data_IF_818939586145
#
_entry.id   IF_818939586145
#
_cell.length_a   1.000
_cell.length_b   1.000
_cell.length_c   1.000
_cell.angle_alpha   90.00
_cell.angle_beta   90.00
_cell.angle_gamma   90.00
#
_symmetry.space_group_name_H-M   'P 1'
#
loop_
_entity.id
_entity.type
_entity.pdbx_description
1 polymer ?
#
# COMPACT_ATOMS: atom_id res chain seq x y z
N UNK A 1 -34.43 17.56 -33.94
CA UNK A 1 -34.68 16.17 -32.96
C UNK A 1 -33.73 16.49 -32.19
N UNK A 2 -33.58 16.97 -30.93
CA UNK A 2 -32.62 16.84 -29.98
C UNK A 2 -32.02 15.82 -30.12
N UNK A 3 -30.67 15.69 -30.09
CA UNK A 3 -29.54 15.07 -30.01
C UNK A 3 -29.50 14.50 -28.46
N UNK A 4 -29.72 13.28 -28.14
CA UNK A 4 -29.68 12.83 -26.95
C UNK A 4 -28.47 12.39 -26.81
N UNK A 5 -26.99 13.45 -26.57
CA UNK A 5 -25.75 13.60 -26.01
C UNK A 5 -25.53 11.88 -25.04
N UNK A 6 -24.89 11.10 -25.06
CA UNK A 6 -24.81 10.08 -24.32
C UNK A 6 -23.76 10.80 -23.25
N UNK A 7 -24.57 10.75 -21.87
CA UNK A 7 -23.69 11.36 -20.86
C UNK A 7 -21.96 10.63 -20.54
N UNK A 8 -22.01 9.47 -21.21
CA UNK A 8 -20.79 8.39 -21.39
C UNK A 8 -20.50 7.70 -22.31
N UNK A 9 -19.24 8.41 -23.02
CA UNK A 9 -18.99 7.31 -24.52
C UNK A 9 -19.31 5.80 -24.26
N UNK A 10 -19.08 5.42 -25.51
CA UNK A 10 -18.99 3.94 -25.60
C UNK A 10 -17.47 3.62 -25.35
N UNK A 11 -17.00 2.80 -24.67
CA UNK A 11 -15.78 1.69 -25.59
C UNK A 11 -15.38 1.05 -26.42
N UNK A 12 -14.17 0.98 -27.04
CA UNK A 12 -13.83 0.14 -28.04
C UNK A 12 -13.21 -1.27 -27.37
N UNK A 13 -12.79 -1.51 -26.25
CA UNK A 13 -12.35 -2.52 -25.87
C UNK A 13 -12.15 -2.77 -24.82
N UNK A 14 -12.41 -3.70 -23.48
CA UNK A 14 -12.22 -3.42 -22.14
C UNK A 14 -13.74 -3.66 -21.66
N UNK A 15 -14.38 -3.62 -19.99
CA UNK A 15 -15.39 -4.08 -19.49
C UNK A 15 -15.93 -2.74 -18.98
N UNK A 16 -17.56 -3.24 -19.00
CA UNK A 16 -18.41 -2.54 -18.72
C UNK A 16 -19.48 -3.41 -17.41
N UNK A 17 -18.96 -2.50 -16.09
CA UNK A 17 -19.71 -3.24 -15.26
C UNK A 17 -20.70 -2.39 -15.07
N UNK A 18 -21.90 -3.01 -15.35
CA UNK A 18 -23.52 -1.99 -14.96
C UNK A 18 -24.17 -2.96 -13.95
N UNK A 19 -24.96 -2.13 -13.65
CA UNK A 19 -25.97 -2.32 -12.26
C UNK A 19 -25.08 -2.54 -10.77
N UNK A 20 -24.39 -1.58 -10.83
CA UNK A 20 -23.94 -1.45 -9.89
C UNK A 20 -24.90 -1.08 -8.53
N UNK A 21 -24.80 -1.38 -7.33
CA UNK A 21 -25.66 -0.41 -6.35
C UNK A 21 -25.29 1.32 -6.36
N UNK A 22 -26.11 1.98 -6.11
CA UNK A 22 -26.37 3.26 -6.31
C UNK A 22 -25.08 3.62 -5.31
N UNK A 23 -24.27 4.50 -5.67
CA UNK A 23 -22.93 5.19 -4.22
C UNK A 23 -21.77 4.18 -4.34
N UNK A 24 -21.70 3.14 -4.92
CA UNK A 24 -20.78 1.98 -4.93
C UNK A 24 -19.49 1.95 -5.92
N UNK A 25 -19.52 2.81 -6.85
CA UNK A 25 -18.75 2.85 -7.97
C UNK A 25 -17.38 3.46 -7.54
N UNK A 26 -17.31 3.77 -6.92
CA UNK A 26 -15.73 4.15 -5.80
C UNK A 26 -15.52 2.96 -5.39
N UNK A 27 -16.45 2.34 -4.20
CA UNK A 27 -15.83 0.90 -3.89
C UNK A 27 -15.50 -0.16 -4.59
N UNK A 28 -16.01 -0.23 -5.78
CA UNK A 28 -15.68 -0.97 -7.09
C UNK A 28 -14.48 -1.06 -7.84
N UNK A 29 -14.00 0.13 -7.85
CA UNK A 29 -12.92 0.70 -8.51
C UNK A 29 -11.43 0.53 -7.33
N UNK A 30 -12.02 0.76 -6.36
CA UNK A 30 -10.82 0.41 -5.05
C UNK A 30 -10.56 -1.37 -5.03
N UNK A 31 -11.74 -1.93 -5.60
CA UNK A 31 -11.37 -3.01 -4.76
C UNK A 31 -11.00 -3.66 -6.57
N UNK A 32 -10.82 -3.41 -7.40
CA UNK A 32 -10.40 -3.82 -8.81
C UNK A 32 -8.74 -3.18 -8.89
N UNK A 33 -8.61 -2.46 -7.95
CA UNK A 33 -7.20 -1.80 -7.79
C UNK A 33 -7.13 -0.90 -8.88
N UNK A 34 -7.95 -0.21 -9.25
CA UNK A 34 -8.10 0.89 -10.25
C UNK A 34 -8.10 1.98 -9.70
N UNK A 35 -7.15 2.96 -9.55
CA UNK A 35 -6.60 3.55 -8.50
C UNK A 35 -6.82 5.26 -9.62
N UNK A 36 -6.99 5.06 -10.58
CA UNK A 36 -6.55 5.95 -11.72
C UNK A 36 -5.32 6.37 -12.62
N UNK A 37 -3.99 5.65 -11.70
CA UNK A 37 -2.74 5.73 -11.96
C UNK A 37 -1.74 4.84 -12.45
N UNK A 38 -2.60 3.84 -13.31
CA UNK A 38 -2.41 2.46 -13.84
C UNK A 38 -2.23 2.72 -15.63
N UNK A 39 -3.48 4.13 -15.94
CA UNK A 39 -3.14 4.18 -17.14
C UNK A 39 -4.30 3.70 -18.01
N UNK A 40 -5.28 3.09 -17.18
CA UNK A 40 -6.85 2.88 -17.95
C UNK A 40 -7.35 3.62 -17.69
N UNK A 41 -8.21 3.86 -18.88
CA UNK A 41 -9.48 5.12 -19.20
C UNK A 41 -10.72 4.50 -18.86
N UNK A 42 -10.98 4.90 -17.29
CA UNK A 42 -12.25 4.86 -16.72
C UNK A 42 -13.42 5.67 -17.24
N UNK A 43 -14.47 5.10 -17.33
CA UNK A 43 -15.50 6.34 -17.72
C UNK A 43 -16.36 5.92 -16.30
N UNK A 44 -17.11 6.73 -15.28
CA UNK A 44 -17.95 5.90 -14.42
C UNK A 44 -19.65 7.01 -14.62
N UNK A 45 -20.50 6.46 -14.58
CA UNK A 45 -21.78 6.56 -14.21
C UNK A 45 -22.23 6.61 -12.89
N UNK A 46 -22.41 7.54 -12.01
CA UNK A 46 -22.61 7.61 -10.69
C UNK A 46 -24.41 7.88 -10.75
N UNK A 47 -25.02 7.22 -9.84
CA UNK A 47 -26.60 7.46 -9.61
C UNK A 47 -27.59 7.43 -10.83
N UNK A 48 -26.69 6.89 -11.14
CA UNK A 48 -27.81 6.97 -12.75
C UNK A 48 -29.35 6.40 -12.05
N UNK A 49 -30.34 6.28 -12.90
CA UNK A 49 -31.87 5.83 -13.12
C UNK A 49 -31.65 4.51 -13.93
N UNK A 50 -32.41 4.07 -12.57
CA UNK A 50 -32.18 2.27 -12.94
C UNK A 50 -33.81 1.75 -12.50
N UNK A 51 -34.83 0.93 -13.80
CA UNK A 51 -35.61 0.44 -13.75
C UNK A 51 -35.87 -0.94 -12.40
N UNK A 52 -34.65 -1.42 -12.61
CA UNK A 52 -33.96 -2.48 -11.52
C UNK A 52 -33.73 -2.32 -9.92
N UNK A 53 -32.71 -1.15 -10.03
CA UNK A 53 -32.21 -0.77 -8.44
C UNK A 53 -32.81 0.36 -8.31
N UNK A 54 -33.87 1.31 -8.90
CA UNK A 54 -33.89 2.47 -8.36
C UNK A 54 -32.86 3.65 -8.79
N UNK A 55 -31.37 3.17 -8.33
CA UNK A 55 -30.50 4.33 -8.93
C UNK A 55 -29.77 3.31 -8.67
N UNK A 56 -28.33 3.25 -10.14
CA UNK A 56 -27.35 2.06 -10.46
C UNK A 56 -26.00 3.02 -10.46
N UNK A 57 -25.01 2.92 -10.30
CA UNK A 57 -23.67 3.20 -10.94
C UNK A 57 -23.25 2.43 -12.31
N UNK A 58 -22.27 2.53 -12.58
CA UNK A 58 -21.54 2.33 -14.05
C UNK A 58 -20.33 2.31 -14.11
N UNK A 59 -19.72 1.00 -14.07
CA UNK A 59 -18.36 1.73 -14.24
C UNK A 59 -17.59 0.74 -15.74
N UNK A 60 -17.22 1.71 -16.21
CA UNK A 60 -16.49 1.30 -17.53
C UNK A 60 -15.19 1.28 -17.47
N UNK A 61 -14.02 0.49 -18.25
CA UNK A 61 -12.68 0.18 -17.66
C UNK A 61 -12.41 -0.02 -19.22
N UNK A 62 -11.88 0.66 -20.17
CA UNK A 62 -10.64 0.06 -21.52
C UNK A 62 -10.24 -0.33 -21.45
N UNK A 63 -9.79 -1.52 -22.74
CA UNK A 63 -9.06 -2.53 -22.60
C UNK A 63 -8.04 -3.00 -21.75
N UNK A 64 -9.25 -3.71 -20.12
CA UNK A 64 -9.04 -4.31 -19.43
C UNK A 64 -10.47 -5.18 -19.16
N UNK A 65 -9.49 -6.44 -19.10
CA UNK A 65 -10.60 -7.57 -18.87
C UNK A 65 -10.37 -7.98 -17.37
N UNK A 66 -10.96 -8.40 -16.52
CA UNK A 66 -11.29 -8.53 -15.22
C UNK A 66 -11.13 -10.19 -15.11
N UNK A 67 -10.34 -10.46 -14.24
CA UNK A 67 -9.98 -11.82 -13.86
C UNK A 67 -10.95 -12.40 -13.19
N UNK A 68 -11.14 -13.48 -12.75
CA UNK A 68 -12.48 -14.51 -12.06
C UNK A 68 -11.95 -14.18 -10.74
N UNK A 69 -10.99 -14.29 -10.15
CA UNK A 69 -10.98 -13.73 -8.52
C UNK A 69 -11.49 -12.09 -8.06
N UNK A 70 -10.90 -11.02 -9.35
CA UNK A 70 -11.84 -9.85 -9.34
C UNK A 70 -13.07 -9.81 -9.28
N UNK A 71 -13.99 -10.90 -9.90
CA UNK A 71 -15.21 -10.51 -10.72
C UNK A 71 -16.17 -11.46 -8.98
N UNK A 72 -15.49 -12.22 -8.16
CA UNK A 72 -15.74 -12.85 -7.04
C UNK A 72 -15.80 -11.89 -6.10
N UNK A 73 -15.13 -11.04 -6.04
CA UNK A 73 -15.26 -9.84 -4.81
C UNK A 73 -16.29 -8.98 -5.39
N UNK A 74 -16.70 -8.22 -6.91
CA UNK A 74 -17.96 -7.72 -7.23
C UNK A 74 -18.80 -7.92 -6.99
N UNK A 75 -18.74 -8.96 -6.66
CA UNK A 75 -20.33 -9.98 -6.23
C UNK A 75 -20.66 -9.76 -4.95
N UNK A 76 -20.03 -9.66 -4.36
CA UNK A 76 -19.83 -9.16 -2.59
C UNK A 76 -20.82 -8.10 -2.24
N UNK A 77 -20.25 -6.83 -3.24
CA UNK A 77 -20.69 -5.74 -3.04
C UNK A 77 -21.48 -5.20 -4.14
N UNK A 78 -21.68 -5.63 -5.57
CA UNK A 78 -22.50 -5.39 -6.25
C UNK A 78 -23.26 -6.66 -6.60
N UNK A 79 -23.94 -7.82 -6.34
CA UNK A 79 -24.14 -9.00 -6.95
C UNK A 79 -25.20 -8.74 -7.85
N UNK A 80 -25.84 -7.61 -8.15
CA UNK A 80 -26.72 -7.75 -9.34
C UNK A 80 -26.38 -6.73 -10.41
N UNK A 81 -25.04 -6.75 -10.50
CA UNK A 81 -24.31 -6.28 -11.54
C UNK A 81 -23.72 -7.30 -12.51
N UNK A 82 -23.83 -6.74 -14.04
CA UNK A 82 -23.51 -7.25 -15.00
C UNK A 82 -22.33 -7.21 -15.77
N UNK A 83 -21.41 -7.68 -16.24
CA UNK A 83 -20.03 -7.56 -16.57
C UNK A 83 -20.19 -8.13 -18.09
N UNK A 84 -20.20 -6.63 -18.96
CA UNK A 84 -19.71 -6.92 -20.69
C UNK A 84 -18.40 -6.54 -21.16
N UNK A 85 -18.19 -7.66 -21.17
CA UNK A 85 -16.32 -7.64 -22.11
C UNK A 85 -16.95 -7.14 -23.28
N UNK A 86 -16.63 -6.14 -23.67
CA UNK A 86 -16.37 -5.19 -25.14
C UNK A 86 -15.20 -5.74 -26.37
N UNK A 87 -15.54 -5.90 -27.26
CA UNK A 87 -14.15 -6.07 -28.03
C UNK A 87 -14.63 -5.21 -30.21
N UNK A 88 -13.84 -4.45 -29.95
CA UNK A 88 -14.43 -3.62 -31.22
C UNK A 88 -15.84 -2.99 -30.84
N UNK A 89 -16.04 -2.73 -30.18
CA UNK A 89 -17.76 -1.98 -29.53
C UNK A 89 -18.76 -2.62 -29.71
N UNK A 90 -18.80 -3.52 -29.73
CA UNK A 90 -19.81 -5.32 -29.52
C UNK A 90 -19.31 -5.46 -28.42
N UNK A 91 -20.57 -5.87 -27.95
CA UNK A 91 -20.55 -7.12 -26.52
C UNK A 91 -20.21 -8.30 -27.13
N UNK A 92 -18.97 -9.16 -26.50
CA UNK A 92 -18.39 -10.38 -26.89
C UNK A 92 -18.92 -11.04 -26.29
N UNK A 93 -19.03 -10.56 -24.77
CA UNK A 93 -19.31 -11.76 -23.91
C UNK A 93 -20.45 -11.25 -22.72
N UNK A 94 -21.26 -11.72 -22.36
CA UNK A 94 -21.91 -10.92 -21.10
C UNK A 94 -21.82 -12.07 -20.26
N UNK A 95 -21.38 -11.70 -18.77
CA UNK A 95 -21.60 -12.50 -17.50
C UNK A 95 -22.63 -11.91 -16.43
N UNK A 96 -23.61 -12.53 -15.88
CA UNK A 96 -23.70 -11.98 -14.67
C UNK A 96 -22.93 -12.65 -13.36
N UNK A 97 -22.99 -11.56 -12.70
CA UNK A 97 -21.84 -11.68 -11.67
C UNK A 97 -22.21 -13.09 -10.62
N UNK A 98 -22.02 -14.07 -10.72
CA UNK A 98 -22.51 -15.28 -9.91
C UNK A 98 -21.79 -14.89 -8.31
N UNK A 99 -22.81 -15.08 -7.83
CA UNK A 99 -22.32 -14.81 -6.43
C UNK A 99 -21.68 -16.10 -5.48
N UNK A 100 -20.45 -16.16 -5.31
CA UNK A 100 -19.85 -17.39 -5.25
C UNK A 100 -20.31 -17.66 -3.39
N UNK A 101 -20.32 -19.08 -3.31
CA UNK A 101 -20.42 -19.34 -2.36
C UNK A 101 -19.53 -19.21 -0.99
N UNK A 102 -18.50 -19.22 -1.59
CA UNK A 102 -17.47 -18.82 -0.42
C UNK A 102 -16.00 -17.64 -1.53
N UNK A 103 -15.80 -17.11 -0.57
CA UNK A 103 -14.56 -16.00 -0.66
C UNK A 103 -13.19 -16.33 -0.37
N UNK A 104 -11.74 -16.00 -0.59
CA UNK A 104 -10.98 -16.57 0.14
C UNK A 104 -9.61 -15.72 -0.17
N UNK A 105 -8.99 -15.48 1.00
CA UNK A 105 -7.81 -14.27 0.67
C UNK A 105 -7.89 -12.81 0.24
N UNK A 106 -9.22 -12.44 0.46
CA UNK A 106 -9.61 -11.10 -0.11
C UNK A 106 -9.60 -10.34 1.12
N UNK A 107 -10.26 -10.81 2.35
CA UNK A 107 -11.04 -10.70 3.43
C UNK A 107 -10.28 -10.41 4.75
N UNK A 108 -10.41 -9.74 5.66
CA UNK A 108 -9.56 -10.43 7.27
C UNK A 108 -11.15 -10.00 8.04
N UNK A 109 -11.06 -10.93 8.83
CA UNK A 109 -12.13 -11.12 10.00
C UNK A 109 -12.15 -10.15 10.97
N UNK A 110 -13.44 -9.97 11.03
CA UNK A 110 -13.48 -8.80 11.74
C UNK A 110 -13.63 -9.23 13.52
N UNK A 111 -12.99 -10.69 13.90
CA UNK A 111 -12.77 -11.22 14.85
C UNK A 111 -11.41 -10.86 15.32
N UNK A 112 -11.12 -10.44 15.90
CA UNK A 112 -9.39 -10.41 16.21
C UNK A 112 -8.51 -11.46 16.81
N UNK A 113 -9.75 -12.69 17.13
CA UNK A 113 -8.88 -13.86 17.74
C UNK A 113 -9.25 -15.04 16.96
N UNK A 114 -9.49 -14.79 15.67
CA UNK A 114 -10.18 -15.63 14.60
C UNK A 114 -8.83 -16.77 14.08
N UNK A 115 -8.53 -17.42 14.11
CA UNK A 115 -7.44 -18.19 13.36
C UNK A 115 -6.49 -17.84 12.40
N UNK A 116 -7.53 -17.18 11.16
CA UNK A 116 -7.46 -16.70 10.14
C UNK A 116 -7.02 -15.11 10.31
N UNK A 117 -6.40 -14.08 11.26
CA UNK A 117 -6.15 -13.03 11.64
C UNK A 117 -5.06 -13.35 12.67
N UNK A 118 -5.01 -14.08 13.28
CA UNK A 118 -3.61 -14.34 13.68
C UNK A 118 -2.58 -15.26 13.52
N UNK A 119 -1.51 -15.63 13.46
CA UNK A 119 -0.28 -16.09 13.16
C UNK A 119 -0.42 -17.10 12.42
N UNK A 120 -1.53 -18.48 11.86
CA UNK A 120 -1.32 -19.08 11.56
C UNK A 120 -1.39 -18.81 10.09
N UNK A 121 -0.27 -19.75 9.01
CA UNK A 121 -0.58 -19.48 7.61
C UNK A 121 -1.63 -20.32 7.03
N UNK A 122 -2.91 -19.83 7.09
CA UNK A 122 -4.22 -19.84 6.61
C UNK A 122 -4.70 -19.01 5.78
N UNK A 123 -5.43 -18.75 4.50
CA UNK A 123 -5.93 -17.78 3.68
C UNK A 123 -7.26 -17.64 4.17
N UNK A 124 -7.32 -16.20 4.85
CA UNK A 124 -8.92 -15.98 4.99
C UNK A 124 -10.07 -16.73 4.39
N UNK A 125 -11.34 -16.93 5.04
CA UNK A 125 -12.25 -17.87 4.19
C UNK A 125 -13.42 -17.38 4.64
N UNK A 126 -14.57 -17.20 3.95
CA UNK A 126 -15.54 -16.40 3.99
C UNK A 126 -16.85 -17.11 3.24
N UNK A 127 -17.89 -17.90 4.06
CA UNK A 127 -18.84 -18.50 3.34
C UNK A 127 -20.06 -16.79 3.17
N UNK A 128 -20.52 -16.78 1.60
CA UNK A 128 -20.73 -15.66 1.32
C UNK A 128 -22.48 -15.58 1.74
N UNK A 129 -23.08 -14.81 2.39
CA UNK A 129 -24.45 -15.01 2.73
C UNK A 129 -25.43 -14.51 1.56
N UNK A 130 -26.57 -13.95 2.65
CA UNK A 130 -27.51 -13.00 1.43
C UNK A 130 -27.15 -11.92 2.11
N UNK A 131 -27.07 -11.10 3.27
CA UNK A 131 -26.76 -10.57 4.00
C UNK A 131 -25.53 -9.95 4.48
N UNK A 132 -24.15 -10.58 4.03
CA UNK A 132 -22.74 -10.45 4.29
C UNK A 132 -22.09 -11.64 4.26
N UNK A 133 -20.84 -11.68 4.87
CA UNK A 133 -19.95 -12.65 4.85
C UNK A 133 -19.97 -13.57 5.98
N UNK A 134 -19.72 -15.11 6.46
CA UNK A 134 -19.40 -15.47 7.21
C UNK A 134 -17.58 -15.95 7.31
N UNK A 135 -17.51 -15.77 8.12
CA UNK A 135 -15.69 -16.29 8.28
C UNK A 135 -15.68 -18.03 8.31
N UNK A 136 -14.97 -18.78 7.75
CA UNK A 136 -15.42 -20.41 8.17
C UNK A 136 -14.97 -21.24 9.21
N UNK A 137 -13.82 -19.59 9.52
CA UNK A 137 -12.86 -20.61 10.98
C UNK A 137 -13.63 -19.94 12.44
N UNK A 138 -14.33 -18.56 12.41
CA UNK A 138 -14.90 -18.38 13.85
C UNK A 138 -16.30 -18.37 13.80
N UNK A 139 -16.66 -18.60 12.56
CA UNK A 139 -18.45 -18.11 12.51
C UNK A 139 -18.76 -16.58 12.66
N UNK A 140 -17.64 -15.64 12.52
CA UNK A 140 -18.01 -14.11 12.81
C UNK A 140 -18.78 -13.36 11.38
N UNK A 141 -19.91 -13.13 11.11
CA UNK A 141 -20.70 -12.99 9.98
C UNK A 141 -19.92 -11.03 9.97
N UNK A 142 -19.42 -10.51 9.06
CA UNK A 142 -19.28 -9.29 8.39
C UNK A 142 -20.84 -9.22 7.81
N UNK A 143 -21.60 -7.71 8.16
CA UNK A 143 -22.87 -7.32 7.66
C UNK A 143 -22.26 -6.12 6.76
N UNK A 144 -21.59 -5.10 7.36
CA UNK A 144 -21.56 -3.60 8.13
C UNK A 144 -20.46 -3.24 7.28
N UNK A 145 -19.59 -2.70 6.27
CA UNK A 145 -18.37 -2.11 6.31
C UNK A 145 -17.41 -3.17 5.63
N UNK A 146 -17.80 -3.86 4.66
CA UNK A 146 -17.53 -5.05 3.86
C UNK A 146 -15.86 -4.34 3.46
N UNK A 147 -16.26 -3.52 2.58
CA UNK A 147 -14.75 -2.40 2.53
C UNK A 147 -13.48 -2.65 2.93
N UNK A 148 -14.04 -1.99 4.32
CA UNK A 148 -12.71 -1.92 5.58
C UNK A 148 -12.22 -3.00 5.96
N UNK A 149 -12.89 -3.99 5.74
CA UNK A 149 -12.26 -5.68 5.64
C UNK A 149 -11.53 -6.49 4.22
N UNK A 150 -11.33 -5.14 3.60
CA UNK A 150 -10.64 -5.52 2.37
C UNK A 150 -9.02 -5.59 2.39
N UNK A 151 -8.39 -6.46 2.67
CA UNK A 151 -6.68 -6.46 2.72
C UNK A 151 -6.18 -5.37 1.71
N UNK A 152 -5.46 -4.33 1.70
CA UNK A 152 -4.98 -3.56 1.00
C UNK A 152 -3.86 -4.33 0.64
N UNK A 153 -3.07 -5.06 0.62
CA UNK A 153 -2.09 -6.06 0.15
C UNK A 153 -2.25 -7.61 0.97
N UNK A 154 -2.67 -8.35 0.23
CA UNK A 154 -2.95 -9.77 0.75
C UNK A 154 -1.55 -10.61 1.31
N UNK A 155 -1.61 -11.70 2.08
CA UNK A 155 -0.69 -12.14 2.31
C UNK A 155 0.07 -13.20 1.29
N UNK A 156 -0.59 -13.24 0.30
CA UNK A 156 -0.23 -13.96 -1.24
C UNK A 156 -0.07 -12.78 -1.84
N UNK A 157 -0.12 -11.75 -2.56
CA UNK A 157 0.89 -10.65 -3.11
C UNK A 157 1.55 -10.08 -2.41
N UNK A 158 1.73 -9.70 -1.02
CA UNK A 158 3.21 -9.70 -0.40
C UNK A 158 4.08 -10.67 -0.48
N UNK A 159 3.81 -12.14 -0.55
CA UNK A 159 4.98 -13.28 -0.78
C UNK A 159 5.03 -13.17 -2.54
N UNK A 160 4.23 -12.81 -3.58
CA UNK A 160 4.86 -12.75 -4.77
C UNK A 160 5.12 -11.20 -4.87
N UNK A 161 5.18 -10.08 -4.46
CA UNK A 161 6.18 -8.68 -4.61
C UNK A 161 7.37 -9.29 -3.75
N UNK A 162 7.39 -9.07 -2.59
CA UNK A 162 8.49 -9.54 -2.13
C UNK A 162 9.51 -10.45 -2.72
N UNK A 163 9.36 -12.01 -3.29
CA UNK A 163 9.94 -12.89 -4.60
C UNK A 163 10.18 -12.35 -5.12
N UNK A 164 9.37 -11.33 -6.13
CA UNK A 164 9.98 -10.56 -7.19
C UNK A 164 11.10 -9.70 -6.80
N UNK A 165 10.98 -9.13 -5.85
CA UNK A 165 11.79 -7.95 -5.54
C UNK A 165 12.87 -8.63 -5.54
N UNK A 166 13.17 -9.69 -4.68
CA UNK A 166 14.31 -10.17 -4.17
C UNK A 166 15.11 -10.55 -5.27
N UNK A 167 14.87 -11.74 -6.52
CA UNK A 167 14.66 -11.60 -7.63
C UNK A 167 15.73 -10.96 -8.49
N UNK A 168 14.84 -9.61 -8.73
CA UNK A 168 15.68 -8.33 -9.31
C UNK A 168 16.51 -7.32 -8.01
N UNK A 169 16.80 -8.20 -7.54
CA UNK A 169 18.28 -7.98 -7.01
C UNK A 169 17.90 -6.61 -5.83
N UNK A 170 16.88 -6.90 -4.90
CA UNK A 170 16.73 -5.55 -3.53
C UNK A 170 16.55 -6.57 -2.60
N UNK A 171 17.71 -5.76 -1.57
CA UNK A 171 17.71 -6.53 -0.39
C UNK A 171 17.42 -5.59 0.93
N UNK A 172 16.22 -5.26 0.70
CA UNK A 172 15.99 -4.50 1.89
C UNK A 172 14.04 -4.50 1.67
N UNK A 173 13.72 -4.95 2.34
CA UNK A 173 12.15 -5.44 3.01
C UNK A 173 11.53 -4.32 4.31
N UNK A 174 10.27 -3.47 3.49
CA UNK A 174 9.80 -3.21 4.50
C UNK A 174 8.47 -3.57 5.12
N UNK A 175 7.89 -3.93 5.96
CA UNK A 175 6.47 -3.94 6.05
C UNK A 175 6.10 -3.29 7.83
N UNK A 176 4.74 -4.01 8.28
CA UNK A 176 3.94 -3.29 9.59
C UNK A 176 3.35 -4.52 9.84
N UNK A 177 3.09 -4.77 11.75
CA UNK A 177 2.10 -5.56 11.90
C UNK A 177 1.01 -4.70 11.58
N UNK A 178 0.57 -3.54 11.17
CA UNK A 178 -0.82 -3.15 10.74
C UNK A 178 -1.17 -3.27 8.71
N UNK A 179 0.00 -3.90 8.59
CA UNK A 179 -0.27 -4.55 6.97
C UNK A 179 -0.99 -5.98 6.81
N UNK A 180 -0.69 -6.92 7.90
CA UNK A 180 -1.02 -8.14 8.27
C UNK A 180 -0.77 -8.78 7.35
N UNK A 181 0.30 -9.05 6.76
CA UNK A 181 1.03 -9.67 5.52
C UNK A 181 2.58 -10.15 5.83
N UNK A 182 2.73 -9.93 7.09
CA UNK A 182 4.34 -10.22 7.59
C UNK A 182 4.16 -11.80 7.37
N UNK A 183 3.92 -12.65 7.40
CA UNK A 183 3.64 -14.05 6.99
C UNK A 183 4.29 -14.26 5.68
N UNK A 184 3.51 -13.46 4.69
CA UNK A 184 3.79 -13.71 3.45
C UNK A 184 5.22 -13.04 2.70
N UNK A 185 5.26 -11.73 3.64
CA UNK A 185 6.91 -11.44 3.41
C UNK A 185 8.08 -12.56 4.30
N UNK A 186 7.42 -13.40 5.41
CA UNK A 186 8.49 -13.98 5.99
C UNK A 186 8.59 -15.27 4.84
N UNK A 187 7.44 -16.24 4.65
CA UNK A 187 7.85 -17.11 3.54
C UNK A 187 8.30 -16.77 1.68
N UNK A 188 8.21 -15.37 1.62
CA UNK A 188 8.99 -14.88 0.64
C UNK A 188 10.47 -15.18 0.53
N UNK A 189 11.26 -14.44 1.81
CA UNK A 189 12.64 -14.20 2.69
C UNK A 189 12.87 -15.80 2.94
N UNK A 190 11.87 -16.22 2.95
CA UNK A 190 12.36 -18.21 3.21
C UNK A 190 12.82 -19.16 2.24
N UNK A 191 11.76 -18.54 1.43
CA UNK A 191 11.96 -19.31 -0.05
C UNK A 191 13.16 -18.66 -1.42
N UNK A 192 13.84 -17.61 -0.72
CA UNK A 192 14.41 -16.71 -1.57
C UNK A 192 16.21 -17.35 -1.88
N UNK A 193 16.49 -17.71 -3.21
CA UNK A 193 17.94 -17.72 -2.83
C UNK A 193 19.13 -16.74 -2.84
N UNK A 194 18.68 -16.08 -1.80
CA UNK A 194 19.45 -14.89 -0.71
C UNK A 194 19.60 -15.13 0.74
N UNK A 195 20.51 -15.29 1.32
CA UNK A 195 21.04 -15.98 2.29
C UNK A 195 19.96 -14.42 2.86
N UNK A 196 19.46 -14.93 4.29
CA UNK A 196 18.88 -14.48 5.69
C UNK A 196 19.58 -12.64 6.04
N UNK A 197 21.13 -13.11 6.14
CA UNK A 197 21.96 -12.05 6.57
C UNK A 197 22.08 -11.21 5.41
N UNK A 198 21.74 -11.43 4.04
CA UNK A 198 21.92 -9.98 2.93
C UNK A 198 21.04 -9.59 2.73
N UNK A 199 19.43 -9.97 3.41
CA UNK A 199 18.47 -9.23 3.30
C UNK A 199 18.13 -8.59 4.90
N UNK A 200 18.25 -6.78 4.55
CA UNK A 200 17.69 -5.81 5.57
C UNK A 200 16.29 -5.59 5.46
N UNK A 201 15.40 -6.63 7.05
CA UNK A 201 14.07 -6.78 7.23
C UNK A 201 13.59 -5.45 7.95
N UNK A 202 12.99 -4.69 7.48
CA UNK A 202 12.07 -3.52 8.23
C UNK A 202 10.32 -4.04 9.12
N UNK A 203 10.11 -4.05 10.34
CA UNK A 203 8.97 -4.45 10.53
C UNK A 203 8.48 -3.07 11.65
N UNK A 204 7.63 -2.91 12.06
CA UNK A 204 6.60 -1.30 12.52
C UNK A 204 5.52 -2.64 13.29
N UNK A 205 6.16 -1.82 14.53
CA UNK A 205 4.64 -1.71 16.30
C UNK A 205 3.43 -1.24 15.42
N UNK A 206 2.18 -1.96 16.10
CA UNK A 206 0.97 -1.36 15.66
C UNK A 206 1.10 -0.03 17.15
N UNK A 207 0.94 1.28 16.83
CA UNK A 207 0.54 2.16 17.89
C UNK A 207 -0.42 2.38 19.05
N UNK A 208 -1.24 0.97 19.05
CA UNK A 208 -2.32 0.52 19.73
C UNK A 208 -1.79 0.00 21.01
N UNK A 209 -0.06 -0.78 20.97
CA UNK A 209 0.45 -1.00 21.55
C UNK A 209 0.95 -0.51 22.53
N UNK A 210 0.98 0.21 23.62
CA UNK A 210 1.41 1.29 24.62
C UNK A 210 2.20 1.15 25.84
N UNK A 211 2.14 -0.29 26.34
CA UNK A 211 3.34 -0.66 27.39
C UNK A 211 4.24 -1.21 26.86
N UNK A 212 5.27 -1.25 27.40
CA UNK A 212 6.63 -1.88 27.36
C UNK A 212 6.51 -3.66 27.39
N UNK A 213 5.39 -4.35 27.83
CA UNK A 213 4.63 -4.85 27.61
C UNK A 213 3.93 -5.67 26.67
N UNK A 214 3.02 -5.13 25.75
CA UNK A 214 2.42 -4.93 24.93
C UNK A 214 3.19 -4.94 23.67
N UNK A 215 4.08 -4.10 23.78
CA UNK A 215 5.05 -3.90 22.39
C UNK A 215 5.84 -4.85 22.07
N UNK A 216 6.51 -5.73 23.43
CA UNK A 216 7.46 -6.87 23.55
C UNK A 216 6.69 -8.32 22.86
N UNK A 217 5.67 -8.08 23.68
CA UNK A 217 4.57 -9.30 22.94
C UNK A 217 4.40 -9.04 21.39
N UNK A 218 3.91 -8.23 20.96
CA UNK A 218 3.67 -7.88 19.94
C UNK A 218 4.73 -7.83 18.44
N UNK A 219 6.03 -7.45 19.21
CA UNK A 219 7.14 -8.00 18.30
C UNK A 219 7.32 -9.19 18.57
N UNK A 220 7.38 -10.17 19.40
CA UNK A 220 7.56 -11.40 19.23
C UNK A 220 6.61 -12.29 18.37
N UNK A 221 5.53 -12.06 18.51
CA UNK A 221 4.36 -12.47 17.13
C UNK A 221 4.65 -11.67 16.01
N UNK A 222 5.71 -10.75 15.62
CA UNK A 222 5.77 -10.28 14.25
C UNK A 222 7.35 -11.42 14.18
N UNK A 223 8.09 -11.81 14.90
CA UNK A 223 9.53 -11.91 14.71
C UNK A 223 8.83 -14.11 14.72
N UNK A 224 7.51 -14.23 15.07
CA UNK A 224 7.05 -15.46 14.71
C UNK A 224 6.47 -15.31 13.55
N UNK A 225 5.87 -14.86 12.90
CA UNK A 225 5.18 -14.36 12.00
C UNK A 225 5.91 -14.20 10.83
N UNK A 226 7.31 -13.55 10.51
CA UNK A 226 8.18 -13.50 9.81
C UNK A 226 8.64 -14.56 9.44
N UNK A 227 8.82 -15.35 10.85
CA UNK A 227 10.03 -16.72 10.44
C UNK A 227 11.17 -16.55 10.48
N UNK A 228 12.06 -15.84 11.23
CA UNK A 228 13.08 -15.06 11.71
C UNK A 228 13.45 -14.83 13.05
N UNK A 229 14.78 -15.07 13.36
CA UNK A 229 14.95 -15.25 14.57
C UNK A 229 15.23 -13.63 15.23
N UNK A 230 15.83 -12.71 14.17
CA UNK A 230 15.63 -11.53 14.76
C UNK A 230 15.56 -10.66 13.24
N UNK A 231 14.98 -9.44 14.19
CA UNK A 231 14.47 -8.59 12.90
C UNK A 231 15.71 -7.13 13.15
N UNK A 232 16.14 -6.70 11.36
CA UNK A 232 16.92 -5.87 11.43
C UNK A 232 16.93 -4.30 11.69
N UNK A 233 15.51 -3.87 11.39
CA UNK A 233 14.93 -2.74 11.84
C UNK A 233 13.77 -2.80 12.59
N UNK A 234 13.49 -2.88 13.93
CA UNK A 234 12.18 -2.08 14.55
C UNK A 234 11.83 -1.08 14.23
N UNK A 235 10.11 -0.66 14.08
CA UNK A 235 10.18 0.85 14.02
C UNK A 235 8.87 0.95 15.08
N UNK A 236 8.40 2.33 15.59
CA UNK A 236 7.26 2.75 15.91
C UNK A 236 6.16 3.16 15.05
N UNK A 237 5.25 2.96 14.28
CA UNK A 237 4.81 3.33 12.87
C UNK A 237 4.29 4.57 12.73
N UNK A 238 3.77 4.99 14.04
CA UNK A 238 3.15 6.32 14.24
C UNK A 238 3.50 7.02 15.92
N UNK A 239 3.46 7.82 16.13
CA UNK A 239 3.37 9.04 17.33
C UNK A 239 1.75 8.42 17.97
N UNK A 240 1.52 7.64 19.01
CA UNK A 240 0.29 7.45 19.75
C UNK A 240 -0.08 9.39 20.61
N UNK A 241 -1.48 9.52 20.70
CA UNK A 241 -1.17 10.71 21.07
C UNK A 241 -1.48 10.66 22.74
N UNK A 242 -2.26 9.28 22.67
CA UNK A 242 -2.14 8.54 24.30
C UNK A 242 -0.72 8.32 25.06
N UNK A 243 -0.15 7.48 24.08
CA UNK A 243 0.78 6.70 24.76
C UNK A 243 2.18 7.70 25.11
N UNK A 244 2.99 7.53 26.35
CA UNK A 244 3.86 8.11 26.90
C UNK A 244 5.02 7.62 25.96
N UNK A 245 5.73 8.73 25.44
CA UNK A 245 6.88 8.26 24.51
C UNK A 245 8.08 7.24 25.41
N UNK A 246 8.66 7.76 26.86
CA UNK A 246 9.19 7.07 27.49
C UNK A 246 9.12 5.69 27.43
N UNK A 247 8.05 5.49 27.70
CA UNK A 247 7.20 3.76 27.87
C UNK A 247 7.30 3.08 26.59
N UNK A 248 7.46 3.92 25.34
CA UNK A 248 7.25 3.28 24.18
C UNK A 248 8.63 2.85 24.00
N UNK A 249 10.08 3.88 24.08
CA UNK A 249 11.52 3.77 23.85
C UNK A 249 11.84 2.68 24.70
N UNK A 250 12.01 2.39 25.90
CA UNK A 250 11.60 1.83 26.84
C UNK A 250 11.36 -0.05 26.01
N UNK A 251 9.72 0.54 25.67
CA UNK A 251 9.68 -0.93 25.27
C UNK A 251 10.17 -1.44 23.72
N UNK A 252 10.64 -0.97 22.90
CA UNK A 252 12.19 -0.40 21.86
C UNK A 252 13.24 -1.06 22.43
N UNK A 253 13.51 -0.23 23.05
CA UNK A 253 14.91 -0.72 23.44
C UNK A 253 15.24 -1.86 24.64
N UNK A 254 13.68 -2.85 24.75
CA UNK A 254 14.02 -4.43 25.61
C UNK A 254 13.87 -4.85 24.84
N UNK A 255 13.22 -4.94 23.41
CA UNK A 255 13.22 -5.69 21.94
C UNK A 255 14.83 -5.49 21.88
N UNK A 256 15.40 -4.56 21.44
CA UNK A 256 16.96 -5.01 20.96
C UNK A 256 17.63 -5.66 22.22
N UNK A 257 17.52 -5.41 23.65
CA UNK A 257 18.10 -6.15 25.09
C UNK A 257 17.69 -7.70 24.80
N UNK A 258 16.45 -7.98 24.46
CA UNK A 258 16.20 -9.33 24.12
C UNK A 258 16.45 -10.16 22.91
N UNK A 259 16.88 -9.18 22.11
CA UNK A 259 17.39 -9.97 20.76
C UNK A 259 16.47 -9.87 19.46
N UNK A 260 15.22 -9.33 20.15
CA UNK A 260 14.27 -9.63 18.67
C UNK A 260 14.15 -8.41 17.51
N UNK A 261 15.31 -7.48 17.73
CA UNK A 261 15.67 -6.71 16.77
C UNK A 261 17.23 -6.14 16.81
N UNK A 262 18.07 -5.63 16.29
CA UNK A 262 19.36 -5.25 15.49
C UNK A 262 19.43 -3.51 16.17
N UNK A 263 18.40 -3.10 15.00
CA UNK A 263 18.39 -1.73 15.58
C UNK A 263 16.71 -1.15 15.81
N UNK A 264 16.52 -0.08 16.30
CA UNK A 264 15.10 0.54 16.37
C UNK A 264 15.28 1.92 15.78
N UNK A 265 13.71 2.48 15.20
CA UNK A 265 13.66 3.03 14.57
C UNK A 265 12.32 4.00 15.00
N UNK A 266 12.12 5.16 14.49
CA UNK A 266 10.67 5.60 14.33
C UNK A 266 10.26 6.08 13.33
N UNK A 267 8.57 6.16 13.39
CA UNK A 267 8.15 6.92 12.18
C UNK A 267 6.85 7.51 12.12
N UNK A 268 7.11 8.51 11.10
CA UNK A 268 6.17 9.81 11.51
C UNK A 268 6.36 11.04 12.46
N UNK A 269 7.61 11.08 12.83
CA UNK A 269 8.31 12.22 14.18
C UNK A 269 8.55 13.41 13.30
N UNK A 270 7.99 14.91 13.98
CA UNK A 270 8.79 15.60 14.28
C UNK A 270 9.94 16.01 14.35
N UNK A 271 10.22 17.08 14.47
CA UNK A 271 11.88 17.04 15.30
C UNK A 271 12.17 17.03 16.55
N UNK A 272 11.03 18.01 17.51
CA UNK A 272 10.96 17.75 18.75
C UNK A 272 10.63 16.55 19.33
N UNK A 273 10.15 15.58 18.73
CA UNK A 273 9.99 14.41 18.89
C UNK A 273 10.40 13.59 18.89
N UNK A 274 11.51 13.21 17.74
CA UNK A 274 12.05 12.60 16.89
C UNK A 274 13.70 13.44 17.90
N UNK A 275 14.08 14.07 18.40
CA UNK A 275 15.05 14.45 19.50
C UNK A 275 14.82 14.24 21.08
N UNK A 276 13.49 14.13 21.35
CA UNK A 276 13.03 13.79 22.39
C UNK A 276 13.15 11.94 22.64
N UNK A 277 13.07 11.45 21.41
CA UNK A 277 13.19 10.22 21.52
C UNK A 277 14.71 9.78 21.56
N UNK A 278 15.64 10.14 21.01
CA UNK A 278 16.53 10.42 21.23
C UNK A 278 17.43 10.26 22.63
N UNK A 279 16.77 11.03 23.08
CA UNK A 279 16.96 11.42 24.76
C UNK A 279 16.87 10.06 25.45
N UNK A 280 15.37 9.69 25.16
CA UNK A 280 14.91 8.57 25.68
C UNK A 280 15.14 7.43 25.76
N UNK A 281 15.55 7.11 24.55
CA UNK A 281 16.21 5.54 23.62
C UNK A 281 17.25 5.23 24.55
N UNK A 282 18.12 4.10 24.76
CA UNK A 282 19.24 3.54 25.39
C UNK A 282 19.59 2.91 23.80
N UNK A 283 19.29 2.75 22.88
CA UNK A 283 19.75 1.85 21.89
C UNK A 283 19.18 3.73 20.69
N UNK A 284 20.57 3.57 19.38
CA UNK A 284 20.19 4.68 19.11
C UNK A 284 18.86 4.61 18.05
N UNK A 285 18.90 5.62 17.77
CA UNK A 285 17.99 5.77 16.64
C UNK A 285 17.93 6.06 15.55
N UNK A 286 17.95 4.65 14.59
CA UNK A 286 18.95 4.35 13.39
C UNK A 286 17.98 5.42 12.35
N UNK A 287 16.54 5.46 12.28
CA UNK A 287 15.89 6.16 11.28
C UNK A 287 14.94 6.99 11.73
N UNK A 288 14.48 8.29 10.87
CA UNK A 288 12.95 8.02 11.06
C UNK A 288 12.30 8.12 9.73
N UNK A 289 11.23 7.04 9.31
CA UNK A 289 10.38 6.56 8.64
C UNK A 289 9.49 7.55 8.13
N UNK A 290 9.44 8.54 7.24
CA UNK A 290 8.98 9.65 6.87
C UNK A 290 8.62 10.06 5.38
N UNK A 291 6.96 10.43 5.08
CA UNK A 291 6.50 10.49 3.85
C UNK A 291 7.92 11.96 2.67
N UNK A 292 8.27 11.28 2.37
CA UNK A 292 9.67 12.46 1.45
C UNK A 292 9.75 12.17 -0.30
N UNK A 293 9.19 13.35 -0.59
CA UNK A 293 8.86 13.44 -1.71
C UNK A 293 9.32 15.44 -2.54
N UNK A 294 8.80 15.28 -4.33
CA UNK A 294 9.50 16.52 -4.47
C UNK A 294 8.39 17.86 -3.65
N UNK A 295 7.45 17.73 -3.89
CA UNK A 295 6.20 18.32 -3.03
C UNK A 295 5.95 18.18 -1.57
N UNK A 296 6.84 17.67 -0.70
CA UNK A 296 6.75 17.69 0.34
C UNK A 296 8.71 17.49 0.81
N UNK A 297 9.39 18.08 0.71
CA UNK A 297 11.22 17.72 0.75
C UNK A 297 11.55 18.09 2.67
N UNK A 298 10.24 18.33 3.23
CA UNK A 298 10.24 17.85 4.96
C UNK A 298 12.30 18.98 5.41
N UNK A 299 12.22 20.34 4.89
CA UNK A 299 13.53 20.59 4.86
C UNK A 299 14.49 21.00 6.45
N UNK A 300 13.69 20.76 7.15
CA UNK A 300 13.64 21.08 8.78
C UNK A 300 14.11 20.07 9.37
N UNK A 301 13.67 18.84 9.32
CA UNK A 301 13.87 17.33 9.34
C UNK A 301 14.70 16.68 8.99
N UNK A 302 14.94 16.85 7.53
CA UNK A 302 15.99 16.44 6.63
C UNK A 302 17.52 17.41 6.98
N UNK A 303 17.41 18.03 7.39
CA UNK A 303 18.64 19.08 8.03
C UNK A 303 19.04 18.72 9.01
N UNK A 304 18.10 18.21 10.39
CA UNK A 304 17.81 17.41 11.82
C UNK A 304 18.61 16.51 11.53
N UNK A 305 18.34 15.56 10.37
CA UNK A 305 18.53 13.99 10.25
C UNK A 305 20.21 14.21 9.69
N UNK A 306 20.02 14.80 8.61
CA UNK A 306 21.68 15.01 8.41
C UNK A 306 22.58 15.56 9.69
N UNK A 307 22.45 16.59 10.49
CA UNK A 307 22.87 16.83 11.76
C UNK A 307 23.58 15.82 12.83
N UNK A 308 22.29 15.32 12.75
CA UNK A 308 22.10 14.27 13.81
C UNK A 308 22.99 12.77 13.56
N UNK A 309 23.19 12.49 12.26
CA UNK A 309 23.67 11.06 11.61
C UNK A 309 22.60 9.53 11.99
N UNK A 310 21.43 10.83 12.07
CA UNK A 310 20.06 10.04 11.77
C UNK A 310 19.22 9.30 10.58
N UNK A 311 19.10 8.66 9.83
CA UNK A 311 18.94 8.06 8.35
C UNK A 311 17.40 8.79 8.45
N UNK A 312 17.16 9.66 7.55
CA UNK A 312 15.76 9.55 6.84
C UNK A 312 15.09 8.48 5.94
N UNK A 313 14.27 7.67 6.45
CA UNK A 313 13.59 6.87 5.28
C UNK A 313 12.55 7.19 4.59
N UNK A 314 12.17 7.37 3.18
CA UNK A 314 11.54 8.10 2.64
C UNK A 314 10.48 7.06 2.58
N UNK A 315 9.14 7.51 2.70
CA UNK A 315 7.97 6.52 2.01
C UNK A 315 7.31 7.11 1.77
N UNK A 316 6.25 6.98 0.44
CA UNK A 316 5.46 7.59 -0.61
C UNK A 316 6.43 8.68 -1.54
N UNK A 317 8.07 7.96 -2.28
CA UNK A 317 8.60 9.01 -2.85
C UNK A 317 7.96 9.40 -4.22
N UNK A 318 6.90 8.65 -5.07
CA UNK A 318 6.26 9.11 -5.76
C UNK A 318 4.96 9.74 -5.80
N UNK A 319 4.38 10.24 -4.35
CA UNK A 319 3.62 11.53 -3.72
C UNK A 319 2.79 9.95 -4.32
N UNK A 320 2.33 9.09 -4.10
CA UNK A 320 1.03 7.93 -3.95
C UNK A 320 0.83 8.16 -5.90
N UNK A 321 1.56 8.07 -6.37
CA UNK A 321 1.72 8.16 -8.13
C UNK A 321 1.54 9.26 -8.27
N UNK A 322 0.98 10.17 -7.77
CA UNK A 322 1.10 12.03 -8.44
C UNK A 322 2.09 12.18 -8.77
N UNK A 323 3.32 11.84 -8.83
CA UNK A 323 4.83 11.60 -9.33
C UNK A 323 5.00 11.44 -10.41
N UNK A 324 4.17 10.58 -11.07
CA UNK A 324 4.37 9.28 -12.10
C UNK A 324 3.95 10.69 -13.71
N UNK A 325 3.05 11.12 -13.44
CA UNK A 325 2.79 11.88 -14.61
C UNK A 325 3.34 13.43 -14.43
N UNK A 326 4.34 13.95 -13.93
CA UNK A 326 4.83 15.72 -13.39
C UNK A 326 5.28 15.73 -14.61
N UNK A 327 5.51 17.15 -15.61
CA UNK A 327 5.94 17.23 -16.77
C UNK A 327 7.87 17.23 -16.55
N UNK A 328 7.82 18.45 -15.83
CA UNK A 328 9.32 18.61 -15.30
C UNK A 328 10.19 17.06 -14.89
N UNK A 329 9.98 16.08 -14.07
CA UNK A 329 10.21 15.09 -14.31
C UNK A 329 10.52 14.05 -15.27
N UNK A 330 9.02 14.12 -16.35
CA UNK A 330 9.35 13.79 -17.43
C UNK A 330 10.78 14.52 -18.33
N UNK A 331 10.64 15.64 -18.12
CA UNK A 331 11.50 16.99 -19.40
C UNK A 331 12.88 16.50 -18.23
N UNK A 332 13.13 16.24 -17.98
CA UNK A 332 14.40 15.94 -16.66
C UNK A 332 15.12 14.52 -17.23
N UNK A 333 13.91 13.71 -17.06
CA UNK A 333 14.40 12.22 -17.71
C UNK A 333 14.74 12.13 -18.84
N UNK A 334 13.86 12.69 -19.72
CA UNK A 334 14.47 12.80 -21.24
C UNK A 334 16.42 12.75 -21.59
N UNK A 335 16.89 13.87 -20.50
CA UNK A 335 18.13 13.69 -20.70
C UNK A 335 18.56 12.90 -20.14
N UNK A 336 18.43 11.87 -20.09
CA UNK A 336 18.90 10.58 -18.96
C UNK A 336 18.55 9.23 -19.35
N UNK A 337 17.88 8.96 -20.25
CA UNK A 337 17.39 7.96 -20.82
C UNK A 337 16.30 7.47 -19.67
N UNK A 338 15.50 8.47 -18.96
CA UNK A 338 15.22 7.72 -17.46
C UNK A 338 13.50 7.97 -17.16
N UNK A 339 12.70 7.51 -16.59
CA UNK A 339 11.50 7.95 -16.37
C UNK A 339 11.61 9.02 -15.41
N UNK A 340 10.32 9.63 -15.17
CA UNK A 340 9.99 10.89 -14.56
C UNK A 340 9.65 10.09 -12.82
N UNK A 341 9.41 8.84 -12.86
CA UNK A 341 9.47 8.33 -11.46
C UNK A 341 11.03 8.11 -11.09
N UNK A 342 11.93 7.69 -12.07
CA UNK A 342 13.25 7.25 -11.63
C UNK A 342 13.71 8.46 -11.36
N UNK A 343 13.75 9.22 -12.18
CA UNK A 343 14.12 10.63 -11.33
C UNK A 343 13.64 11.56 -10.32
N UNK A 344 12.30 10.80 -9.76
CA UNK A 344 11.82 10.98 -8.64
C UNK A 344 12.38 10.72 -7.55
N UNK A 345 12.87 9.35 -7.90
CA UNK A 345 13.59 8.39 -6.82
C UNK A 345 15.04 8.68 -7.10
N UNK A 346 15.64 9.19 -7.77
CA UNK A 346 17.11 9.62 -8.06
C UNK A 346 16.82 10.80 -7.32
N UNK A 347 15.83 11.70 -6.92
CA UNK A 347 15.95 13.17 -6.40
C UNK A 347 16.18 12.80 -4.85
N UNK A 348 15.16 11.37 -4.53
CA UNK A 348 15.19 11.11 -3.02
C UNK A 348 16.82 10.65 -2.56
N UNK A 349 17.45 9.82 -3.18
CA UNK A 349 18.39 9.36 -3.21
C UNK A 349 19.47 9.79 -3.03
N UNK A 350 19.62 10.75 -3.78
CA UNK A 350 20.97 11.68 -4.13
C UNK A 350 21.22 13.02 -2.60
N UNK A 351 19.61 13.21 -2.11
CA UNK A 351 20.01 13.79 -0.69
C UNK A 351 20.99 12.92 0.24
N UNK A 352 22.03 13.41 1.14
CA UNK A 352 22.90 12.55 2.24
C UNK A 352 21.89 12.10 2.90
N UNK A 353 22.12 11.11 3.66
CA UNK A 353 21.60 10.06 4.54
C UNK A 353 20.15 9.67 4.62
N UNK A 354 19.89 9.83 2.95
CA UNK A 354 18.11 9.42 3.11
C UNK A 354 18.33 8.24 2.10
N UNK A 355 17.27 7.29 2.29
CA UNK A 355 16.79 6.45 1.83
C UNK A 355 15.59 5.99 0.92
N UNK A 356 15.01 5.06 0.73
CA UNK A 356 13.61 5.06 -0.49
C UNK A 356 13.03 3.60 -0.24
N UNK A 357 11.84 3.60 -0.04
CA UNK A 357 11.01 2.54 -0.25
C UNK A 357 9.92 2.52 -1.18
N UNK A 358 10.26 2.34 -2.46
CA UNK A 358 8.98 2.57 -3.01
C UNK A 358 8.07 0.97 -3.57
N UNK A 359 7.45 0.91 -3.33
CA UNK A 359 6.63 0.20 -3.33
C UNK A 359 6.40 -0.40 -5.40
N UNK A 360 5.95 -1.70 -5.60
CA UNK A 360 5.80 -2.05 -6.62
C UNK A 360 5.42 -3.38 -6.74
N UNK A 361 4.08 -3.58 -7.45
CA UNK A 361 3.87 -5.00 -7.67
C UNK A 361 4.03 -5.81 -8.83
N UNK A 362 4.75 -4.83 -9.79
CA UNK A 362 5.32 -5.12 -10.75
C UNK A 362 6.75 -4.95 -11.23
N UNK A 363 7.12 -5.86 -12.06
CA UNK A 363 8.59 -6.54 -12.20
C UNK A 363 9.31 -5.59 -12.71
N UNK A 364 8.55 -4.92 -13.98
CA UNK A 364 9.16 -3.77 -14.71
C UNK A 364 9.36 -2.42 -13.97
N UNK A 365 8.52 -2.07 -13.07
CA UNK A 365 8.47 -0.92 -12.39
C UNK A 365 9.85 -1.09 -10.92
N UNK A 366 9.64 -2.33 -10.93
CA UNK A 366 10.84 -3.23 -9.45
C UNK A 366 12.52 -2.52 -10.48
N UNK A 367 12.65 -3.10 -11.96
CA UNK A 367 13.66 -2.91 -12.46
C UNK A 367 13.68 -1.33 -12.83
N UNK A 368 13.03 -0.70 -12.89
CA UNK A 368 13.30 0.64 -13.12
C UNK A 368 13.52 1.62 -12.36
N UNK A 369 12.90 1.56 -10.89
CA UNK A 369 13.28 1.49 -9.64
C UNK A 369 14.75 1.55 -8.85
N UNK A 370 15.51 0.04 -8.97
CA UNK A 370 16.58 0.27 -8.69
C UNK A 370 17.64 0.76 -9.41
N UNK A 371 17.11 0.56 -11.29
CA UNK A 371 18.09 1.53 -12.17
C UNK A 371 18.23 3.31 -11.86
N UNK A 372 18.73 3.27 -10.61
CA UNK A 372 18.05 5.08 -10.32
C UNK A 372 20.15 5.58 -10.32
N UNK A 373 21.16 4.50 -9.80
CA UNK A 373 22.24 5.12 -9.40
C UNK A 373 23.53 5.47 -10.19
N UNK A 374 23.14 5.27 -11.56
CA UNK A 374 23.46 5.43 -12.70
C UNK A 374 23.38 7.00 -13.00
N UNK A 375 22.77 7.61 -12.82
CA UNK A 375 22.72 9.04 -13.03
C UNK A 375 22.77 9.80 -11.80
N UNK A 376 23.08 11.34 -12.19
CA UNK A 376 23.58 12.60 -11.22
C UNK A 376 22.78 13.21 -11.62
N UNK A 377 22.04 13.82 -10.85
CA UNK A 377 21.23 15.06 -11.18
C UNK A 377 22.20 16.23 -10.45
N UNK A 378 22.03 17.08 -11.56
CA UNK A 378 23.07 18.35 -11.16
C UNK A 378 22.01 19.45 -10.28
N UNK A 379 22.98 20.40 -9.87
CA UNK A 379 21.91 21.06 -8.36
C UNK A 379 21.24 21.90 -8.75
N UNK A 380 20.96 22.34 -10.25
CA UNK A 380 20.09 23.17 -10.59
C UNK A 380 18.51 22.72 -10.94
N UNK A 381 18.90 21.06 -11.42
CA UNK A 381 17.60 20.44 -11.64
C UNK A 381 16.94 19.52 -10.11
N UNK A 382 17.68 19.68 -9.30
CA UNK A 382 17.59 19.20 -7.80
C UNK A 382 16.98 20.48 -7.07
N UNK A 383 17.39 21.76 -7.43
CA UNK A 383 16.30 22.67 -7.44
C UNK A 383 15.04 22.95 -8.00
N UNK A 384 15.04 22.61 -9.14
CA UNK A 384 13.52 22.65 -10.24
C UNK A 384 13.16 21.58 -9.91
N UNK A 385 13.38 20.31 -9.55
CA UNK A 385 12.45 19.08 -9.55
C UNK A 385 11.96 19.52 -7.42
N UNK A 386 12.32 20.06 -6.76
CA UNK A 386 11.88 20.84 -5.02
C UNK A 386 10.79 21.90 -5.27
N UNK A 387 9.64 20.96 -5.01
CA UNK A 387 8.58 22.16 -5.72
C UNK A 387 7.37 22.53 -4.50
N UNK A 388 8.09 22.49 -3.18
CA UNK A 388 6.87 22.46 -2.12
C UNK A 388 5.41 22.31 -2.12
N UNK A 389 4.50 21.59 -1.97
CA UNK A 389 3.33 21.92 -2.51
C UNK A 389 2.38 21.33 -1.17
N UNK A 390 1.94 21.80 -0.18
CA UNK A 390 0.64 20.91 0.25
C UNK A 390 -0.45 20.53 -0.34
N UNK A 391 -0.91 22.03 -0.98
CA UNK A 391 -1.82 21.40 -2.28
C UNK A 391 -2.23 20.14 -2.94
N UNK A 392 -0.69 19.81 -3.46
CA UNK A 392 -0.58 18.92 -4.67
C UNK A 392 -0.54 17.30 -3.68
N UNK A 393 0.34 17.96 -2.44
CA UNK A 393 0.17 16.46 -1.21
C UNK A 393 -0.89 16.37 -0.52
N UNK A 394 -1.53 16.78 0.06
CA UNK A 394 -3.19 17.06 0.17
C UNK A 394 -3.98 16.11 -0.77
N UNK A 395 -3.95 16.68 -1.81
CA UNK A 395 -4.60 15.65 -3.15
C UNK A 395 -4.40 14.47 -3.16
N UNK A 396 -2.95 14.10 -3.10
CA UNK A 396 -2.65 12.64 -3.33
C UNK A 396 -2.88 11.76 -2.39
N UNK A 397 -2.65 12.25 -1.16
CA UNK A 397 -3.13 11.79 0.17
C UNK A 397 -4.97 11.47 0.16
N UNK A 398 -5.55 12.26 -0.05
CA UNK A 398 -6.74 12.10 -0.42
C UNK A 398 -7.12 10.90 -1.57
N UNK A 399 -6.32 11.50 -2.06
CA UNK A 399 -6.71 9.52 -3.65
C UNK A 399 -5.88 9.00 -2.90
N UNK A 400 -5.24 8.46 -1.83
CA UNK A 400 -4.71 7.47 -1.65
C UNK A 400 -5.68 6.82 -0.55
N UNK A 401 -6.04 7.95 0.68
CA UNK A 401 -7.03 7.52 2.12
C UNK A 401 -8.73 7.21 1.53
N UNK A 402 -8.75 7.81 0.26
CA UNK A 402 -10.81 7.87 0.62
C UNK A 402 -10.71 7.06 -0.59
N UNK A 403 -12.22 5.79 -0.81
CA UNK A 403 -12.23 4.60 -1.35
C UNK A 403 -12.70 5.74 -2.65
N UNK A 404 -11.74 6.16 -4.20
CA UNK A 404 -12.15 6.53 -5.31
C UNK A 404 -12.51 5.46 -6.07
#
# INVERSE_FOLDING_TARGET
MTDRELRVSKIENGTVIDHIPGGQALNVLAILGIDGTSGEVVSIGMNVPSDRLGRKDVVKVEDRELSQSELDVLSLIAPAATINIIRGYEVAEKHLVERPTEVSGILQCSNHNCISVDDEPITPRFEVLDDGVRCVYCDTIIRDDLPAHILVMSTQEAYESVSMALEEGYHHVDTAQLYGNEAGVGSAIADADVDREEIFLTTKVDPSNRSVKDIVDSVRGSVDRLGVETIDLLLIHWPHPLANLGTVMDGLDRCVWEGLTRHIGVSNFDVDRLERARKLSEAPIFTDQVRFHPWWPQRELLSYCQDTDVVLTAYSPLANGGAIGDDVLQEIGRRYDKSGPQVALRWVTQHENVITIPMSTSRTHLRENIDIFDVLLTREEHDRITRPSYLRTGLTMLKGQLPV
#
